data_IF_995507069521
#
_entry.id   IF_995507069521
#
_cell.length_a   1.000
_cell.length_b   1.000
_cell.length_c   1.000
_cell.angle_alpha   90.00
_cell.angle_beta   90.00
_cell.angle_gamma   90.00
#
_symmetry.space_group_name_H-M   'P 1'
#
loop_
_entity.id
_entity.type
_entity.pdbx_description
1 polymer ?
#
# COMPACT_ATOMS: atom_id res chain seq x y z
N UNK A 1 -51.71 2.99 -16.03
CA UNK A 1 -52.31 4.46 -16.96
C UNK A 1 -51.01 5.06 -16.83
N UNK A 2 -50.30 5.41 -17.89
CA UNK A 2 -49.00 6.08 -18.23
C UNK A 2 -47.71 5.66 -17.69
N UNK A 3 -46.94 5.55 -18.84
CA UNK A 3 -45.75 4.90 -18.51
C UNK A 3 -44.59 5.91 -19.10
N UNK A 4 -43.49 5.71 -18.56
CA UNK A 4 -42.57 6.93 -18.93
C UNK A 4 -41.14 7.01 -18.43
N UNK A 5 -40.20 5.67 -18.29
CA UNK A 5 -38.78 6.84 -18.46
C UNK A 5 -37.56 5.24 -18.09
N UNK A 6 -37.66 5.07 -19.42
CA UNK A 6 -36.77 3.59 -20.29
C UNK A 6 -36.23 4.33 -21.58
N UNK A 7 -34.56 4.85 -20.73
CA UNK A 7 -34.19 4.94 -21.66
C UNK A 7 -32.63 6.02 -21.33
N UNK A 8 -32.02 5.42 -20.85
CA UNK A 8 -30.54 6.01 -20.23
C UNK A 8 -29.46 5.10 -20.36
N UNK A 9 -29.46 4.08 -20.37
CA UNK A 9 -28.66 3.38 -20.55
C UNK A 9 -27.71 2.26 -21.40
N UNK A 10 -27.95 3.35 -22.90
CA UNK A 10 -27.22 2.52 -23.60
C UNK A 10 -26.66 3.40 -24.63
N UNK A 11 -25.70 3.67 -24.66
CA UNK A 11 -24.51 4.43 -25.39
C UNK A 11 -23.10 5.02 -24.58
N UNK A 12 -22.11 4.24 -24.37
CA UNK A 12 -20.91 3.67 -23.71
C UNK A 12 -19.78 2.90 -24.35
N UNK A 13 -20.37 2.47 -25.35
CA UNK A 13 -19.74 1.64 -26.01
C UNK A 13 -19.18 1.61 -27.74
N UNK A 14 -19.23 2.68 -28.11
CA UNK A 14 -19.35 3.39 -29.61
C UNK A 14 -18.35 4.59 -29.84
N UNK A 15 -17.39 5.21 -28.64
CA UNK A 15 -16.08 6.15 -29.31
C UNK A 15 -14.69 5.54 -29.12
N UNK A 16 -14.30 4.27 -29.51
CA UNK A 16 -13.02 3.62 -29.45
C UNK A 16 -12.45 3.62 -31.14
N UNK A 17 -13.25 4.35 -32.03
CA UNK A 17 -13.15 4.63 -32.68
C UNK A 17 -11.94 5.84 -33.70
N UNK A 18 -11.16 6.04 -33.16
CA UNK A 18 -9.88 6.82 -33.23
C UNK A 18 -8.76 5.58 -33.86
N UNK A 19 -9.21 5.74 -35.44
CA UNK A 19 -8.42 4.79 -36.19
C UNK A 19 -7.23 5.36 -36.47
N UNK A 20 -6.34 4.85 -35.43
CA UNK A 20 -4.80 4.69 -36.13
C UNK A 20 -5.08 2.82 -35.99
N UNK A 21 -3.78 2.72 -37.08
CA UNK A 21 -3.38 1.24 -37.55
C UNK A 21 -3.15 0.67 -36.60
N UNK A 22 -3.62 0.02 -36.18
CA UNK A 22 -2.02 -0.63 -34.53
C UNK A 22 -0.87 -1.31 -35.54
N UNK A 23 0.09 -0.77 -34.10
CA UNK A 23 1.24 -0.26 -34.39
C UNK A 23 2.41 -1.83 -34.73
N UNK A 24 2.56 -2.01 -36.18
CA UNK A 24 3.16 -2.73 -36.46
C UNK A 24 4.47 -3.90 -35.57
N UNK A 25 4.76 -4.93 -35.52
CA UNK A 25 5.74 -5.54 -34.48
C UNK A 25 6.83 -5.10 -34.35
N UNK A 26 7.45 -4.07 -35.39
CA UNK A 26 8.62 -3.34 -35.16
C UNK A 26 8.60 -2.35 -34.26
N UNK A 27 7.44 -1.57 -34.49
CA UNK A 27 7.55 -0.39 -33.93
C UNK A 27 6.90 -0.61 -32.40
N UNK A 28 6.34 -1.58 -32.33
CA UNK A 28 5.83 -2.24 -30.65
C UNK A 28 7.24 -2.56 -29.92
N UNK A 29 8.10 -3.66 -30.54
CA UNK A 29 9.83 -3.59 -29.96
C UNK A 29 10.21 -2.57 -29.88
N UNK A 30 10.08 -1.60 -30.79
CA UNK A 30 11.21 -0.56 -30.46
C UNK A 30 10.82 0.17 -29.43
N UNK A 31 9.23 0.43 -29.09
CA UNK A 31 8.75 0.70 -27.91
C UNK A 31 9.49 0.50 -27.01
N UNK A 32 9.09 -0.79 -26.66
CA UNK A 32 9.17 -1.81 -25.27
C UNK A 32 11.24 -1.81 -25.13
N UNK A 33 11.81 -1.59 -26.18
CA UNK A 33 13.39 -1.60 -26.18
C UNK A 33 14.01 0.16 -25.70
N UNK A 34 13.53 0.76 -26.41
CA UNK A 34 13.89 2.44 -26.32
C UNK A 34 13.23 3.09 -25.10
N UNK A 35 11.97 2.82 -24.88
CA UNK A 35 11.16 3.53 -23.45
C UNK A 35 11.18 2.85 -22.46
N UNK A 36 11.00 1.83 -22.15
CA UNK A 36 10.90 1.16 -21.18
C UNK A 36 12.59 0.94 -20.56
N UNK A 37 13.37 0.93 -21.21
CA UNK A 37 14.95 0.59 -20.98
C UNK A 37 15.22 2.41 -20.44
N UNK A 38 14.76 3.40 -20.88
CA UNK A 38 15.12 4.51 -20.61
C UNK A 38 14.28 4.92 -19.22
N UNK A 39 13.12 4.22 -19.19
CA UNK A 39 12.46 4.83 -17.82
C UNK A 39 13.38 4.30 -17.06
N UNK A 40 13.60 2.23 -17.00
CA UNK A 40 14.48 2.08 -15.89
C UNK A 40 15.71 2.68 -15.64
N UNK A 41 16.70 2.89 -16.71
CA UNK A 41 17.56 4.15 -15.90
C UNK A 41 17.52 5.15 -15.95
N UNK A 42 16.24 6.04 -15.81
CA UNK A 42 16.31 6.97 -15.68
C UNK A 42 15.82 6.48 -14.32
N UNK A 43 15.26 5.81 -13.71
CA UNK A 43 15.06 5.03 -11.96
C UNK A 43 16.01 4.85 -11.31
N UNK A 44 16.97 4.43 -12.18
CA UNK A 44 18.16 3.60 -11.24
C UNK A 44 19.19 4.99 -11.37
N UNK A 45 19.12 5.64 -12.00
CA UNK A 45 20.01 7.17 -12.09
C UNK A 45 19.41 8.11 -10.42
N UNK A 46 17.69 7.73 -11.03
CA UNK A 46 17.44 8.56 -10.09
C UNK A 46 17.82 8.21 -8.25
N UNK A 47 17.34 6.86 -7.86
CA UNK A 47 17.55 6.26 -7.06
C UNK A 47 19.43 6.11 -6.85
N UNK A 48 20.36 5.96 -7.32
CA UNK A 48 21.23 6.03 -7.28
C UNK A 48 21.95 7.37 -6.76
N UNK A 49 21.16 8.43 -7.31
CA UNK A 49 21.61 10.08 -6.88
C UNK A 49 20.87 10.11 -5.40
N UNK A 50 20.31 9.52 -4.85
CA UNK A 50 19.53 9.37 -3.92
C UNK A 50 20.32 8.55 -2.62
N UNK A 51 21.42 8.57 -2.42
CA UNK A 51 22.77 7.69 -1.80
C UNK A 51 21.76 7.75 -0.16
N UNK A 52 22.11 6.47 -0.33
CA UNK A 52 21.45 6.21 1.28
C UNK A 52 22.15 6.97 2.36
N UNK A 53 23.56 7.13 2.05
CA UNK A 53 24.13 8.16 3.01
C UNK A 53 23.62 9.61 2.92
N UNK A 54 23.06 9.64 2.32
CA UNK A 54 22.54 11.49 2.15
C UNK A 54 20.74 11.52 2.25
N UNK A 55 20.21 11.08 1.58
CA UNK A 55 19.03 10.01 2.33
C UNK A 55 18.46 9.05 3.25
N UNK A 56 17.91 9.67 4.20
CA UNK A 56 17.73 8.03 5.40
C UNK A 56 16.54 7.51 4.41
N UNK A 57 16.24 7.13 4.23
CA UNK A 57 15.20 6.32 3.01
C UNK A 57 14.86 4.97 3.63
N UNK A 58 15.46 4.19 3.98
CA UNK A 58 15.29 3.37 5.10
C UNK A 58 14.68 3.75 5.86
N UNK A 59 14.99 4.72 7.11
CA UNK A 59 14.64 4.83 8.25
C UNK A 59 13.70 5.69 8.22
N UNK A 60 13.09 6.32 6.71
CA UNK A 60 11.73 6.67 6.68
C UNK A 60 10.80 6.14 6.44
N UNK A 61 11.21 4.44 5.58
CA UNK A 61 10.21 4.04 5.62
C UNK A 61 9.91 3.25 6.74
N UNK A 62 10.96 2.76 7.88
CA UNK A 62 10.98 1.99 8.88
C UNK A 62 9.95 2.74 9.93
N UNK A 63 10.37 3.83 9.88
CA UNK A 63 9.14 5.07 10.66
C UNK A 63 7.63 5.04 10.39
N UNK A 64 7.54 4.99 8.81
CA UNK A 64 6.37 5.09 7.83
C UNK A 64 5.63 3.79 8.66
N UNK A 65 6.36 2.69 8.65
CA UNK A 65 5.89 1.33 8.71
C UNK A 65 5.47 1.16 10.50
N UNK A 66 6.19 1.84 11.16
CA UNK A 66 6.30 2.13 12.55
C UNK A 66 5.01 3.27 12.88
N UNK A 67 4.47 4.04 12.04
CA UNK A 67 3.38 4.46 12.49
C UNK A 67 1.85 3.83 11.38
N UNK A 68 2.45 3.33 10.90
CA UNK A 68 1.04 2.50 10.37
C UNK A 68 0.09 1.16 10.70
N UNK A 69 1.49 1.14 12.03
CA UNK A 69 1.06 0.08 13.61
C UNK A 69 1.68 -1.52 12.99
N UNK A 70 2.69 -1.44 13.11
CA UNK A 70 3.23 -3.04 13.92
C UNK A 70 2.50 -3.84 14.58
N UNK A 71 0.96 -3.82 14.68
CA UNK A 71 0.27 -4.74 15.23
C UNK A 71 -0.85 -5.18 14.39
N UNK A 72 -0.34 -6.40 13.64
CA UNK A 72 -1.34 -7.38 13.16
C UNK A 72 -2.09 -6.55 11.48
N UNK A 73 -2.25 -5.49 11.35
CA UNK A 73 -2.76 -5.13 10.22
C UNK A 73 -1.68 -4.28 9.04
N UNK A 74 -0.46 -3.66 10.05
CA UNK A 74 0.35 -3.39 8.90
C UNK A 74 0.88 -4.57 8.56
N UNK A 75 0.46 -5.69 9.68
CA UNK A 75 1.39 -6.97 8.78
C UNK A 75 0.83 -7.25 7.17
N UNK A 76 0.18 -6.66 6.22
CA UNK A 76 -0.20 -7.41 5.04
C UNK A 76 0.47 -5.89 4.08
N UNK A 77 0.27 -5.19 4.22
CA UNK A 77 1.38 -3.93 4.06
C UNK A 77 2.78 -3.77 4.00
N UNK A 78 3.10 -3.70 5.17
CA UNK A 78 4.66 -4.13 5.40
C UNK A 78 4.98 -5.59 5.32
N UNK A 79 4.05 -6.24 4.65
CA UNK A 79 4.40 -7.53 4.51
C UNK A 79 4.45 -7.51 3.10
N UNK A 80 3.01 -6.80 2.00
CA UNK A 80 3.84 -6.59 0.48
C UNK A 80 4.98 -5.64 0.52
N UNK A 81 5.16 -4.61 1.06
CA UNK A 81 6.23 -3.71 1.32
C UNK A 81 7.69 -4.61 1.08
N UNK A 82 7.60 -4.66 2.52
CA UNK A 82 9.04 -6.42 2.56
C UNK A 82 9.15 -7.58 1.90
N UNK A 83 7.73 -7.90 0.91
CA UNK A 83 7.74 -8.57 0.02
C UNK A 83 7.91 -7.61 -2.00
N UNK A 84 7.83 -6.86 -1.77
CA UNK A 84 8.36 -5.39 -2.99
C UNK A 84 9.29 -5.77 -3.00
N UNK A 85 10.36 -4.89 -1.99
CA UNK A 85 11.44 -4.45 -1.38
C UNK A 85 12.45 -5.60 -1.21
N UNK A 86 11.96 -6.99 -0.67
CA UNK A 86 12.86 -8.19 -0.58
C UNK A 86 12.99 -8.97 -2.51
N UNK A 87 11.44 -8.51 -3.56
CA UNK A 87 11.63 -8.89 -4.82
C UNK A 87 12.21 -8.25 -5.58
N UNK A 88 12.63 -6.73 -4.79
CA UNK A 88 13.30 -5.63 -6.03
C UNK A 88 14.77 -6.49 -5.16
N UNK A 89 15.30 -6.55 -4.33
CA UNK A 89 16.38 -6.49 -3.54
C UNK A 89 17.01 -8.13 -4.45
N UNK A 90 16.12 -9.60 -4.07
CA UNK A 90 16.02 -10.46 -5.11
C UNK A 90 15.94 -9.93 -6.39
N UNK A 91 14.89 -9.46 -7.07
CA UNK A 91 15.37 -8.90 -8.36
C UNK A 91 16.99 -8.48 -8.36
N UNK A 92 17.17 -7.20 -7.91
CA UNK A 92 18.87 -6.51 -8.10
C UNK A 92 19.64 -7.78 -7.72
N UNK A 93 19.93 -8.29 -6.94
CA UNK A 93 20.48 -9.41 -6.44
C UNK A 93 20.87 -10.78 -7.42
N UNK A 94 19.68 -11.28 -8.28
CA UNK A 94 19.19 -11.95 -8.90
C UNK A 94 19.26 -11.57 -10.24
N UNK A 95 19.40 -10.52 -10.51
CA UNK A 95 18.23 -9.44 -11.86
C UNK A 95 19.50 -8.01 -12.11
N UNK A 96 20.69 -8.37 -11.77
CA UNK A 96 21.67 -7.96 -12.88
C UNK A 96 21.11 -8.31 -14.52
N UNK A 97 20.49 -9.22 -14.62
CA UNK A 97 19.85 -9.23 -15.85
C UNK A 97 18.07 -9.66 -16.21
N UNK A 98 17.68 -9.19 -15.06
CA UNK A 98 16.09 -9.72 -15.07
C UNK A 98 15.14 -8.99 -15.86
N UNK A 99 15.15 -7.53 -15.53
CA UNK A 99 14.52 -6.62 -15.88
C UNK A 99 14.66 -6.39 -17.63
N UNK A 100 16.26 -6.55 -18.33
CA UNK A 100 16.66 -6.09 -19.25
C UNK A 100 16.07 -7.99 -20.02
N UNK A 101 16.24 -8.98 -19.26
CA UNK A 101 15.91 -10.30 -19.41
C UNK A 101 13.91 -10.37 -20.11
N UNK A 102 13.43 -9.48 -18.99
CA UNK A 102 11.88 -9.23 -19.42
C UNK A 102 11.65 -8.83 -20.83
N UNK A 103 11.92 -7.56 -20.58
CA UNK A 103 12.22 -6.98 -22.29
C UNK A 103 12.53 -7.92 -23.46
N UNK A 104 13.58 -8.62 -23.34
CA UNK A 104 14.03 -8.96 -24.34
C UNK A 104 12.95 -10.30 -24.29
N UNK A 105 12.57 -11.00 -23.57
CA UNK A 105 11.86 -12.27 -23.77
C UNK A 105 10.34 -11.79 -24.36
N UNK A 106 9.92 -10.19 -23.74
CA UNK A 106 8.74 -10.30 -24.89
C UNK A 106 9.03 -9.63 -26.10
N UNK A 107 10.25 -9.25 -26.10
CA UNK A 107 10.82 -9.15 -27.90
C UNK A 107 10.35 -9.78 -29.03
N UNK A 108 11.42 -11.16 -28.21
CA UNK A 108 12.36 -12.27 -28.98
C UNK A 108 11.14 -13.56 -28.99
N UNK A 109 10.27 -13.65 -27.52
CA UNK A 109 9.27 -14.88 -27.69
C UNK A 109 8.06 -14.40 -27.54
N UNK A 110 7.15 -12.70 -27.24
CA UNK A 110 6.06 -12.72 -27.50
C UNK A 110 5.99 -11.87 -28.89
N UNK A 111 6.54 -10.27 -28.80
CA UNK A 111 6.04 -9.63 -29.99
C UNK A 111 6.87 -9.97 -31.32
N UNK A 112 6.54 -11.22 -31.50
CA UNK A 112 6.99 -11.72 -33.06
C UNK A 112 6.21 -11.34 -33.89
N UNK A 113 6.78 -11.48 -35.74
CA UNK A 113 5.61 -11.76 -36.58
C UNK A 113 5.04 -13.20 -36.68
N UNK A 114 5.85 -14.26 -35.95
CA UNK A 114 4.79 -15.37 -36.18
C UNK A 114 3.42 -15.46 -35.12
N UNK A 115 3.34 -14.81 -34.52
CA UNK A 115 2.28 -14.52 -32.86
C UNK A 115 1.63 -13.61 -33.38
N UNK A 116 1.85 -12.96 -34.20
CA UNK A 116 0.98 -11.99 -34.60
C UNK A 116 -0.22 -12.07 -35.35
N UNK A 117 -1.48 -12.00 -35.30
CA UNK A 117 -2.89 -12.43 -35.52
C UNK A 117 -3.58 -11.64 -36.51
N UNK A 118 -3.09 -10.15 -36.36
CA UNK A 118 -3.39 -8.88 -37.17
C UNK A 118 -3.78 -7.97 -36.13
N UNK A 119 -4.40 -6.88 -36.62
CA UNK A 119 -4.98 -5.84 -35.70
C UNK A 119 -4.26 -5.60 -34.33
N UNK A 120 -2.69 -5.64 -34.33
CA UNK A 120 -2.11 -5.68 -32.52
C UNK A 120 -2.33 -6.70 -32.24
N UNK A 121 -3.44 -7.90 -32.12
CA UNK A 121 -3.45 -8.78 -31.27
C UNK A 121 -2.26 -10.08 -31.52
N UNK A 122 -1.50 -10.44 -30.27
CA UNK A 122 -0.60 -11.06 -30.21
C UNK A 122 -0.63 -12.36 -29.76
N UNK A 123 -0.64 -14.11 -29.91
CA UNK A 123 -0.58 -15.03 -29.18
C UNK A 123 0.21 -15.13 -28.27
N UNK A 124 0.13 -15.63 -26.72
CA UNK A 124 0.99 -15.82 -26.04
C UNK A 124 1.22 -17.32 -26.50
N UNK A 125 2.94 -17.70 -26.61
CA UNK A 125 3.40 -19.01 -27.25
C UNK A 125 3.84 -20.08 -26.23
N UNK A 126 3.17 -21.55 -26.56
CA UNK A 126 2.58 -22.40 -25.49
C UNK A 126 4.27 -22.49 -24.99
N UNK A 127 5.40 -22.35 -25.76
CA UNK A 127 6.64 -22.30 -25.19
C UNK A 127 7.34 -22.28 -23.93
N UNK A 128 6.31 -20.37 -23.73
CA UNK A 128 6.73 -19.46 -22.37
C UNK A 128 5.87 -19.78 -21.36
N UNK A 129 5.09 -21.03 -21.67
CA UNK A 129 3.89 -21.31 -20.36
C UNK A 129 4.20 -22.44 -20.19
N UNK A 130 4.06 -23.30 -20.90
CA UNK A 130 3.61 -25.09 -20.77
C UNK A 130 5.40 -25.51 -21.11
N UNK A 131 6.30 -25.08 -20.82
CA UNK A 131 7.85 -25.66 -21.40
C UNK A 131 7.67 -25.80 -19.63
N UNK A 132 8.39 -27.49 -19.30
CA UNK A 132 8.09 -28.21 -18.17
C UNK A 132 9.88 -28.24 -17.84
N UNK A 133 10.80 -27.15 -18.44
CA UNK A 133 12.03 -26.90 -18.18
C UNK A 133 13.19 -28.01 -19.07
N UNK A 134 12.64 -28.94 -19.52
CA UNK A 134 13.15 -29.79 -20.67
C UNK A 134 13.16 -29.38 -22.17
N UNK A 135 12.43 -28.16 -22.67
CA UNK A 135 11.97 -27.94 -23.80
C UNK A 135 11.13 -28.56 -24.46
N UNK A 136 10.57 -29.67 -23.83
CA UNK A 136 9.41 -30.09 -24.12
C UNK A 136 7.62 -29.43 -23.72
N UNK A 137 7.09 -29.26 -24.86
CA UNK A 137 5.69 -28.30 -24.34
C UNK A 137 4.71 -29.84 -23.84
N UNK A 138 3.80 -29.68 -22.74
CA UNK A 138 3.52 -29.71 -22.21
C UNK A 138 2.34 -30.52 -23.47
N UNK A 139 1.43 -31.19 -23.93
CA UNK A 139 -0.08 -30.90 -24.76
C UNK A 139 -1.08 -30.90 -24.12
N UNK A 140 -1.61 -30.84 -22.79
CA UNK A 140 -2.47 -31.29 -21.87
C UNK A 140 -2.47 -29.39 -21.64
N UNK A 141 -1.38 -28.84 -20.91
CA UNK A 141 -1.21 -27.60 -21.11
C UNK A 141 -1.49 -26.80 -21.97
N UNK A 142 -1.18 -26.98 -22.86
CA UNK A 142 -1.02 -26.34 -24.37
C UNK A 142 -2.06 -26.27 -24.83
N UNK A 143 -3.09 -27.71 -24.92
CA UNK A 143 -4.70 -27.64 -25.37
C UNK A 143 -5.47 -26.32 -24.18
N UNK A 144 -5.01 -26.78 -23.29
CA UNK A 144 -5.92 -25.90 -22.26
C UNK A 144 -5.62 -23.81 -22.52
N UNK A 145 -4.24 -23.78 -22.77
CA UNK A 145 -3.38 -22.39 -22.85
C UNK A 145 -4.70 -21.96 -24.11
N UNK A 146 -4.96 -23.03 -24.87
CA UNK A 146 -5.26 -22.42 -26.09
C UNK A 146 -6.74 -22.34 -26.36
N UNK A 147 -7.26 -22.87 -25.16
CA UNK A 147 -8.81 -23.19 -24.75
C UNK A 147 -9.33 -21.49 -23.54
N UNK A 148 -7.98 -21.27 -23.19
CA UNK A 148 -8.36 -20.12 -22.07
C UNK A 148 -8.34 -18.63 -23.46
N UNK A 149 -8.36 -18.81 -24.62
CA UNK A 149 -7.53 -17.68 -25.43
C UNK A 149 -6.95 -16.40 -24.72
N UNK A 150 -5.88 -16.81 -24.24
CA UNK A 150 -5.20 -15.84 -23.33
C UNK A 150 -4.35 -14.80 -24.81
N UNK A 151 -4.46 -13.73 -25.14
CA UNK A 151 -3.97 -12.56 -25.89
C UNK A 151 -3.40 -11.35 -25.48
N UNK A 152 -2.30 -11.26 -26.09
CA UNK A 152 -2.08 -9.25 -25.76
C UNK A 152 -2.66 -8.54 -27.06
N UNK A 153 -3.27 -7.85 -26.50
CA UNK A 153 -3.69 -6.28 -27.77
C UNK A 153 -3.13 -5.30 -27.31
N UNK A 154 -2.41 -4.88 -28.21
CA UNK A 154 -1.35 -3.43 -28.80
C UNK A 154 -2.09 -2.82 -29.42
N UNK A 155 -2.27 -1.70 -28.64
CA UNK A 155 -3.39 -0.30 -29.46
C UNK A 155 -1.92 0.94 -29.34
N UNK A 156 -2.16 1.82 -30.03
CA UNK A 156 -0.99 3.08 -29.80
C UNK A 156 -1.33 4.21 -31.24
N UNK A 157 -0.98 5.15 -30.77
CA UNK A 157 -0.88 6.24 -31.26
C UNK A 157 0.98 6.87 -31.17
N UNK A 158 1.25 7.56 -31.94
CA UNK A 158 2.84 7.59 -32.35
C UNK A 158 3.71 7.94 -30.81
N UNK A 159 2.96 8.25 -29.93
CA UNK A 159 3.66 8.57 -28.67
C UNK A 159 3.15 8.14 -27.49
N UNK A 160 2.29 6.47 -27.26
CA UNK A 160 2.22 5.71 -26.25
C UNK A 160 1.31 4.22 -27.17
N UNK A 161 2.39 3.27 -26.12
CA UNK A 161 1.85 2.18 -26.40
C UNK A 161 0.80 1.49 -25.26
N UNK A 162 -0.47 0.88 -25.76
CA UNK A 162 -1.17 0.88 -24.46
C UNK A 162 -1.36 -0.92 -24.79
N UNK A 163 -1.03 -1.60 -24.02
CA UNK A 163 -1.13 -3.29 -24.01
C UNK A 163 -2.42 -3.71 -23.16
N UNK A 164 -3.42 -4.22 -23.52
CA UNK A 164 -4.42 -5.22 -22.70
C UNK A 164 -4.30 -6.83 -22.51
N UNK A 165 -4.01 -7.57 -21.53
CA UNK A 165 -4.44 -8.63 -21.51
C UNK A 165 -5.77 -9.00 -21.75
N UNK A 166 -6.33 -9.56 -23.09
CA UNK A 166 -7.31 -10.70 -23.60
C UNK A 166 -7.18 -11.76 -22.84
N UNK A 167 -8.46 -12.00 -21.57
CA UNK A 167 -9.00 -13.31 -21.06
C UNK A 167 -10.21 -13.76 -21.74
N UNK A 168 -10.58 -14.93 -21.93
CA UNK A 168 -11.48 -15.58 -22.03
C UNK A 168 -12.58 -15.56 -23.64
N UNK A 169 -13.26 -16.12 -24.01
CA UNK A 169 -14.03 -16.05 -25.35
C UNK A 169 -14.73 -13.97 -25.02
N UNK A 170 -14.67 -13.72 -24.18
CA UNK A 170 -15.54 -12.47 -23.93
C UNK A 170 -14.66 -11.15 -24.21
N UNK A 171 -13.47 -11.39 -24.14
CA UNK A 171 -12.06 -10.52 -24.22
C UNK A 171 -12.01 -9.99 -23.25
N UNK A 172 -11.90 -10.18 -21.68
CA UNK A 172 -11.85 -9.08 -20.44
C UNK A 172 -10.66 -8.93 -20.52
N UNK A 173 -10.19 -7.35 -20.27
CA UNK A 173 -9.32 -6.98 -19.95
C UNK A 173 -9.11 -6.81 -19.18
N UNK A 174 -8.09 -7.91 -17.48
CA UNK A 174 -8.07 -7.21 -16.08
C UNK A 174 -6.84 -6.61 -15.97
N UNK A 175 -6.01 -6.71 -16.78
CA UNK A 175 -4.86 -6.24 -16.98
C UNK A 175 -4.49 -4.73 -18.20
N UNK A 176 -4.04 -3.75 -18.05
CA UNK A 176 -3.39 -2.73 -18.89
C UNK A 176 -2.36 -2.54 -18.71
N UNK A 177 -1.48 -1.71 -19.55
CA UNK A 177 0.09 -1.66 -19.33
C UNK A 177 -0.20 -0.21 -20.52
N UNK A 178 -0.03 1.40 -20.32
CA UNK A 178 0.34 2.31 -20.99
C UNK A 178 1.64 2.33 -20.87
N UNK A 179 2.54 2.50 -21.56
CA UNK A 179 3.86 2.66 -22.13
C UNK A 179 3.92 3.94 -22.97
N UNK A 180 4.75 5.14 -22.41
CA UNK A 180 4.66 6.13 -23.17
C UNK A 180 6.82 6.14 -22.80
N UNK A 181 7.61 7.50 -23.35
CA UNK A 181 8.74 7.80 -23.67
C UNK A 181 9.28 7.70 -21.95
N UNK A 182 8.30 8.46 -21.40
CA UNK A 182 8.59 8.78 -19.99
C UNK A 182 7.35 8.74 -18.63
N UNK A 183 6.73 7.40 -19.47
CA UNK A 183 5.54 6.91 -17.94
C UNK A 183 5.43 5.36 -18.28
N UNK A 184 4.91 4.71 -17.87
CA UNK A 184 4.79 3.53 -17.41
C UNK A 184 3.61 3.32 -16.38
N UNK A 185 2.33 3.28 -17.15
CA UNK A 185 1.12 2.78 -15.71
C UNK A 185 0.73 1.57 -16.18
N UNK A 186 0.17 0.93 -15.03
CA UNK A 186 -0.29 -0.68 -14.50
C UNK A 186 -1.38 -0.30 -14.21
N UNK A 187 -2.79 -0.58 -15.25
CA UNK A 187 -3.79 -0.43 -14.76
C UNK A 187 -4.60 -1.81 -14.25
N UNK A 188 -5.11 -2.01 -13.26
CA UNK A 188 -6.16 -3.78 -13.23
C UNK A 188 -7.39 -3.34 -13.08
N UNK A 189 -8.84 -3.82 -13.68
CA UNK A 189 -10.09 -3.76 -13.55
C UNK A 189 -10.31 -5.21 -13.16
N UNK A 190 -10.89 -4.63 -11.61
CA UNK A 190 -11.59 -6.05 -10.87
C UNK A 190 -12.71 -6.25 -11.83
N UNK A 191 -13.22 -5.98 -11.91
CA UNK A 191 -14.79 -5.95 -12.62
C UNK A 191 -14.31 -6.91 -13.59
N UNK A 192 -13.79 -6.80 -14.65
CA UNK A 192 -13.01 -7.83 -16.07
C UNK A 192 -12.30 -8.91 -15.16
N UNK A 193 -11.70 -8.76 -13.88
CA UNK A 193 -11.26 -9.66 -13.35
C UNK A 193 -12.33 -10.87 -13.00
N UNK A 194 -13.26 -10.41 -12.03
CA UNK A 194 -14.51 -10.91 -11.72
C UNK A 194 -15.01 -12.09 -12.54
N UNK A 195 -15.33 -10.97 -13.86
CA UNK A 195 -15.60 -11.64 -15.44
C UNK A 195 -14.86 -13.19 -15.93
N UNK A 196 -13.75 -12.54 -16.12
CA UNK A 196 -12.47 -13.77 -16.47
C UNK A 196 -12.56 -15.06 -15.85
N UNK A 197 -12.34 -14.52 -14.04
CA UNK A 197 -12.61 -15.99 -13.02
C UNK A 197 -13.93 -16.37 -13.89
N UNK A 198 -14.72 -16.01 -13.57
CA UNK A 198 -16.20 -17.15 -13.73
C UNK A 198 -16.40 -17.44 -15.06
N UNK A 199 -16.03 -17.14 -16.40
CA UNK A 199 -15.71 -17.51 -17.67
C UNK A 199 -14.39 -18.30 -17.78
N UNK A 200 -13.74 -18.27 -17.16
CA UNK A 200 -12.04 -19.41 -16.91
C UNK A 200 -12.67 -20.52 -16.72
N UNK A 201 -13.08 -20.40 -15.04
CA UNK A 201 -13.75 -21.59 -14.13
C UNK A 201 -14.02 -22.99 -14.86
N UNK A 202 -15.06 -22.87 -15.83
CA UNK A 202 -15.55 -24.45 -16.12
C UNK A 202 -14.54 -24.96 -17.73
N UNK A 203 -13.83 -23.70 -18.11
CA UNK A 203 -12.75 -24.29 -19.03
C UNK A 203 -11.52 -25.07 -18.21
N UNK A 204 -11.13 -24.76 -16.90
CA UNK A 204 -9.99 -25.21 -16.25
C UNK A 204 -10.85 -26.46 -15.70
N UNK A 205 -11.92 -27.01 -15.61
CA UNK A 205 -13.25 -28.01 -14.84
C UNK A 205 -12.74 -27.64 -13.56
N UNK A 206 -12.93 -26.26 -13.61
CA UNK A 206 -13.22 -25.84 -11.66
C UNK A 206 -14.39 -25.37 -11.43
N UNK A 207 -14.56 -25.55 -10.61
CA UNK A 207 -16.36 -24.43 -10.05
C UNK A 207 -15.85 -23.11 -9.71
N UNK A 208 -16.48 -22.59 -10.31
CA UNK A 208 -16.66 -20.65 -10.46
C UNK A 208 -16.13 -20.40 -8.61
N UNK A 209 -15.50 -19.91 -8.36
CA UNK A 209 -15.71 -19.09 -6.58
C UNK A 209 -16.51 -18.36 -6.42
N UNK A 210 -17.00 -18.48 -5.42
CA UNK A 210 -17.95 -17.31 -5.10
C UNK A 210 -16.88 -16.25 -4.37
N UNK A 211 -17.04 -15.48 -5.21
CA UNK A 211 -16.65 -14.51 -5.43
C UNK A 211 -16.86 -13.27 -6.20
N UNK A 212 -16.91 -11.99 -5.82
CA UNK A 212 -17.58 -10.53 -6.52
C UNK A 212 -16.07 -9.27 -6.40
N UNK A 213 -15.67 -9.43 -7.52
CA UNK A 213 -14.24 -8.05 -7.12
C UNK A 213 -15.13 -7.06 -8.37
N UNK A 214 -14.87 -5.97 -7.73
CA UNK A 214 -15.38 -4.47 -8.28
C UNK A 214 -14.02 -3.28 -7.92
N UNK A 215 -14.17 -2.45 -8.70
CA UNK A 215 -13.15 -1.38 -8.76
C UNK A 215 -11.95 -1.40 -9.47
N UNK A 216 -11.01 -0.21 -9.96
CA UNK A 216 -10.06 -0.22 -10.74
C UNK A 216 -9.00 0.49 -9.60
N UNK A 217 -7.63 -0.05 -10.00
CA UNK A 217 -6.52 0.58 -9.48
C UNK A 217 -5.61 0.81 -10.92
N UNK A 218 -4.58 1.58 -10.22
CA UNK A 218 -3.05 1.31 -10.76
C UNK A 218 -2.14 1.90 -10.27
N UNK A 219 -0.73 1.40 -10.69
CA UNK A 219 0.34 1.49 -10.51
C UNK A 219 1.26 2.52 -11.58
N UNK A 220 1.57 3.74 -11.18
CA UNK A 220 2.56 4.49 -12.64
C UNK A 220 3.65 5.11 -12.10
N UNK A 221 4.65 4.90 -12.92
CA UNK A 221 6.05 5.25 -12.86
C UNK A 221 6.21 6.48 -13.94
N UNK A 222 6.88 7.32 -13.16
CA UNK A 222 6.84 9.27 -14.30
C UNK A 222 8.46 9.00 -14.31
N UNK A 223 8.64 9.30 -15.46
CA UNK A 223 10.05 9.85 -15.40
C UNK A 223 10.32 11.63 -15.47
N UNK A 224 10.32 12.09 -14.59
CA UNK A 224 10.35 14.00 -14.66
C UNK A 224 11.66 14.82 -14.76
N UNK A 225 12.56 14.25 -15.17
CA UNK A 225 14.02 14.39 -15.35
C UNK A 225 15.04 13.49 -15.36
N UNK A 226 16.18 13.62 -15.55
CA UNK A 226 17.63 12.81 -15.82
C UNK A 226 17.60 12.15 -14.94
N UNK A 227 17.52 12.53 -13.51
CA UNK A 227 17.76 11.78 -12.38
C UNK A 227 16.08 12.19 -11.45
N UNK A 228 15.71 12.58 -12.10
CA UNK A 228 14.31 12.76 -11.28
C UNK A 228 12.94 11.76 -11.59
N UNK A 229 12.05 10.99 -10.96
CA UNK A 229 10.92 10.05 -11.37
C UNK A 229 10.03 10.30 -9.97
N UNK A 230 8.94 9.74 -10.83
CA UNK A 230 7.91 9.86 -9.70
C UNK A 230 7.09 8.31 -9.73
N UNK A 231 6.51 7.43 -8.65
CA UNK A 231 5.74 6.21 -8.65
C UNK A 231 4.90 6.60 -7.58
N UNK A 232 3.52 5.99 -8.13
CA UNK A 232 2.54 6.24 -7.52
C UNK A 232 1.46 5.07 -7.49
N UNK A 233 0.56 4.61 -6.29
CA UNK A 233 -0.27 3.30 -6.42
C UNK A 233 -1.71 4.38 -5.92
N UNK A 234 -2.52 4.17 -7.21
CA UNK A 234 -3.56 4.65 -6.28
C UNK A 234 -4.85 3.61 -6.75
N UNK A 235 -6.13 4.12 -6.40
CA UNK A 235 -7.44 3.42 -6.47
C UNK A 235 -8.25 4.40 -7.41
N UNK A 236 -8.74 3.86 -8.45
CA UNK A 236 -9.46 4.76 -9.74
C UNK A 236 -10.67 4.97 -8.88
N UNK A 237 -11.30 3.56 -8.98
CA UNK A 237 -12.80 3.37 -8.79
C UNK A 237 -12.48 2.68 -7.37
N UNK A 238 -13.77 2.56 -6.23
CA UNK A 238 -13.79 2.18 -5.24
C UNK A 238 -13.73 0.43 -5.10
N UNK A 239 -13.08 0.24 -4.28
CA UNK A 239 -12.46 -1.44 -4.38
C UNK A 239 -13.52 -2.08 -3.52
N UNK A 240 -14.34 -3.13 -4.20
CA UNK A 240 -15.07 -3.95 -3.29
C UNK A 240 -14.91 -5.48 -3.66
N UNK A 241 -14.80 -6.06 -2.66
CA UNK A 241 -14.07 -7.46 -2.84
C UNK A 241 -15.34 -8.68 -1.63
N UNK A 242 -15.53 -9.22 -2.55
CA UNK A 242 -16.40 -10.52 -1.48
C UNK A 242 -16.16 -11.55 -1.81
N UNK A 243 -15.96 -12.41 -0.78
CA UNK A 243 -16.06 -13.82 -1.31
C UNK A 243 -16.42 -14.69 0.21
N UNK A 244 -17.22 -16.22 -0.47
CA UNK A 244 -17.88 -16.39 0.89
C UNK A 244 -18.04 -18.38 0.12
N UNK A 245 -18.15 -18.66 0.64
CA UNK A 245 -18.20 -20.39 0.64
C UNK A 245 -19.34 -20.96 -0.40
N UNK A 246 -19.44 -21.76 -1.31
CA UNK A 246 -20.02 -21.74 -2.48
C UNK A 246 -21.63 -22.48 -1.63
N UNK A 247 -22.39 -21.24 -2.14
CA UNK A 247 -24.04 -21.30 -2.12
C UNK A 247 -24.61 -20.35 -1.45
N UNK A 248 -23.63 -20.06 -0.67
CA UNK A 248 -23.89 -18.69 0.48
C UNK A 248 -23.77 -17.69 -0.17
N UNK A 249 -24.43 -16.26 0.35
CA UNK A 249 -24.72 -14.91 -0.25
C UNK A 249 -23.52 -14.28 0.30
N UNK A 250 -22.93 -13.50 -0.86
CA UNK A 250 -21.59 -12.90 -0.43
C UNK A 250 -22.00 -11.46 0.37
N UNK A 251 -23.15 -11.29 0.73
CA UNK A 251 -23.80 -10.50 1.70
C UNK A 251 -23.92 -10.71 3.14
N UNK A 252 -24.08 -12.31 3.16
CA UNK A 252 -23.90 -12.76 4.68
C UNK A 252 -22.55 -12.51 5.48
N UNK A 253 -22.89 -13.00 6.71
CA UNK A 253 -21.93 -12.49 7.82
C UNK A 253 -20.86 -13.62 7.88
N UNK A 254 -21.18 -14.69 6.95
CA UNK A 254 -19.84 -15.31 6.73
C UNK A 254 -19.06 -15.06 5.69
N UNK A 255 -19.01 -14.42 4.88
CA UNK A 255 -18.53 -14.03 3.67
C UNK A 255 -17.32 -12.94 4.03
N UNK A 256 -16.16 -12.98 3.36
CA UNK A 256 -14.92 -12.69 3.48
C UNK A 256 -15.33 -10.90 2.52
N UNK A 257 -15.11 -9.86 3.38
CA UNK A 257 -15.68 -8.64 2.84
C UNK A 257 -14.68 -7.33 3.02
N UNK A 258 -13.97 -6.98 1.35
CA UNK A 258 -12.82 -5.80 1.84
C UNK A 258 -13.60 -4.75 1.14
N UNK A 259 -13.25 -3.21 1.27
CA UNK A 259 -13.95 -2.36 0.36
C UNK A 259 -13.15 -1.13 0.95
N UNK A 260 -12.62 -0.30 0.12
CA UNK A 260 -11.46 0.82 0.08
C UNK A 260 -12.35 2.13 -1.10
N UNK A 261 -12.10 3.12 -0.54
CA UNK A 261 -12.54 4.71 -1.35
C UNK A 261 -11.53 5.13 -2.29
N UNK A 262 -12.03 5.45 -3.05
CA UNK A 262 -11.03 6.12 -4.33
C UNK A 262 -9.54 6.90 -3.73
N UNK A 263 -8.85 6.89 -3.93
CA UNK A 263 -7.51 7.14 -3.20
C UNK A 263 -6.22 7.21 -3.68
N UNK A 264 -5.25 8.18 -3.59
CA UNK A 264 -3.76 8.20 -4.28
C UNK A 264 -3.07 7.32 -3.16
N UNK A 265 -3.37 6.07 -3.04
CA UNK A 265 -2.56 5.48 -1.91
C UNK A 265 -0.91 5.34 -1.54
N UNK A 266 -0.45 5.59 -2.46
CA UNK A 266 1.12 5.79 -1.99
C UNK A 266 1.78 6.90 -3.05
N UNK A 267 2.64 7.88 -2.67
CA UNK A 267 3.30 8.21 -3.69
C UNK A 267 4.93 8.19 -3.74
N UNK A 268 5.78 8.12 -4.85
CA UNK A 268 6.92 8.60 -4.33
C UNK A 268 7.82 9.25 -4.95
N UNK A 269 8.57 10.57 -5.01
CA UNK A 269 8.93 11.40 -5.70
C UNK A 269 10.73 11.58 -5.52
N UNK A 270 11.45 11.03 -6.12
CA UNK A 270 12.90 10.99 -6.07
C UNK A 270 13.58 12.02 -7.19
N UNK A 271 14.86 12.89 -6.46
CA UNK A 271 15.58 14.05 -7.63
C UNK A 271 16.56 13.43 -6.88
N UNK A 272 17.17 12.84 -7.66
CA UNK A 272 18.63 12.43 -7.35
C UNK A 272 19.68 13.75 -7.82
N UNK A 273 19.16 14.45 -8.69
CA UNK A 273 20.39 15.34 -9.18
C UNK A 273 20.50 16.60 -8.06
N UNK A 274 18.87 16.61 -6.99
CA UNK A 274 18.63 17.56 -5.96
C UNK A 274 18.84 17.10 -4.50
N UNK A 275 19.39 15.74 -4.61
CA UNK A 275 19.00 14.95 -3.46
C UNK A 275 17.96 15.26 -2.52
N UNK A 276 16.98 15.18 -2.89
CA UNK A 276 15.48 15.11 -2.41
C UNK A 276 14.71 13.84 -2.76
N UNK A 277 13.74 14.01 -1.67
CA UNK A 277 12.51 12.65 -2.07
C UNK A 277 11.34 12.97 -1.12
N UNK A 278 10.45 12.54 -1.59
CA UNK A 278 9.35 12.81 -1.06
C UNK A 278 8.43 11.58 -0.99
N UNK A 279 7.90 11.15 0.15
CA UNK A 279 6.63 9.85 0.31
C UNK A 279 5.62 10.38 0.49
N UNK A 280 3.99 9.93 -0.08
CA UNK A 280 3.21 10.46 0.94
C UNK A 280 2.24 8.94 0.83
N UNK A 281 1.55 8.81 1.82
CA UNK A 281 0.27 8.20 1.65
C UNK A 281 -0.52 8.72 1.93
N UNK A 282 -1.81 8.12 1.29
CA UNK A 282 -3.42 9.20 1.19
C UNK A 282 -4.24 7.98 0.69
N UNK A 283 -4.46 6.65 2.18
CA UNK A 283 -5.65 5.87 1.89
C UNK A 283 -6.98 6.26 2.04
N UNK A 284 -7.54 6.26 1.21
CA UNK A 284 -9.38 6.59 1.96
C UNK A 284 -9.73 5.75 3.02
N UNK A 285 -10.90 5.81 3.37
CA UNK A 285 -11.66 4.73 3.81
C UNK A 285 -12.14 3.39 3.80
N UNK A 286 -11.31 2.95 4.41
CA UNK A 286 -11.41 1.20 4.52
C UNK A 286 -12.14 0.40 5.36
N UNK A 287 -12.76 -0.47 5.15
CA UNK A 287 -13.65 -1.26 5.53
C UNK A 287 -12.95 -2.40 5.47
N UNK A 288 -12.96 -3.32 6.94
CA UNK A 288 -13.08 -5.20 6.15
C UNK A 288 -14.04 -5.86 7.43
N UNK A 289 -14.66 -6.93 6.95
CA UNK A 289 -15.18 -7.87 7.30
C UNK A 289 -14.43 -9.22 7.74
N UNK A 290 -14.13 -10.11 8.20
CA UNK A 290 -13.17 -11.00 8.70
C UNK A 290 -15.18 -12.35 9.31
N UNK A 291 -14.85 -12.95 8.64
CA UNK A 291 -16.60 -13.77 9.38
C UNK A 291 -15.35 -14.69 10.22
N UNK A 292 -16.52 -15.12 11.69
CA UNK A 292 -15.97 -15.67 12.44
C UNK A 292 -16.09 -17.53 12.08
N UNK A 293 -16.12 -17.67 13.56
CA UNK A 293 -16.68 -19.39 13.40
C UNK A 293 -17.91 -19.72 14.26
N UNK A 294 -18.39 -20.68 14.34
CA UNK A 294 -19.22 -21.00 15.44
C UNK A 294 -19.16 -20.46 17.12
N UNK A 295 -17.38 -20.63 17.33
CA UNK A 295 -17.17 -19.99 18.66
C UNK A 295 -17.33 -18.26 18.86
N UNK A 296 -16.66 -17.66 17.71
CA UNK A 296 -16.25 -16.43 18.00
C UNK A 296 -17.07 -15.31 16.80
N UNK A 297 -17.69 -14.75 17.46
CA UNK A 297 -18.21 -13.65 16.12
C UNK A 297 -17.20 -12.82 15.25
N UNK A 298 -17.63 -12.34 14.05
CA UNK A 298 -17.13 -12.03 13.10
C UNK A 298 -16.03 -10.62 13.73
N UNK A 299 -15.22 -10.26 12.81
CA UNK A 299 -14.35 -9.36 13.11
C UNK A 299 -14.66 -7.97 12.10
N UNK A 300 -14.48 -7.06 12.29
CA UNK A 300 -15.34 -5.51 11.35
C UNK A 300 -14.07 -4.69 11.66
N UNK A 301 -13.45 -3.78 10.51
CA UNK A 301 -12.43 -3.02 10.66
C UNK A 301 -12.90 -1.73 9.85
N UNK A 302 -13.05 -0.74 10.49
CA UNK A 302 -13.57 0.72 10.13
C UNK A 302 -12.23 1.54 10.06
N UNK A 303 -11.74 2.07 8.78
CA UNK A 303 -10.68 2.92 9.28
C UNK A 303 -11.01 3.92 8.15
N UNK A 304 -10.93 5.10 8.59
CA UNK A 304 -11.82 6.46 7.88
C UNK A 304 -10.56 7.09 6.85
N UNK A 305 -9.22 6.66 7.18
CA UNK A 305 -8.31 7.15 6.00
C UNK A 305 -7.10 7.02 6.97
N UNK A 306 -5.97 7.22 5.86
CA UNK A 306 -4.79 7.51 6.35
C UNK A 306 -3.57 8.06 5.62
N UNK A 307 -3.21 9.16 6.05
CA UNK A 307 -2.19 10.47 5.66
C UNK A 307 -1.30 10.21 6.20
N UNK A 308 -0.51 10.65 5.25
CA UNK A 308 0.90 11.29 6.17
C UNK A 308 1.86 11.57 4.43
N UNK A 309 2.78 12.84 4.47
CA UNK A 309 3.61 12.52 3.73
C UNK A 309 4.91 13.20 4.54
N UNK A 310 6.46 12.54 3.73
CA UNK A 310 7.61 12.31 4.20
C UNK A 310 8.09 13.39 3.21
N UNK A 311 9.03 14.29 3.59
CA UNK A 311 10.07 15.42 3.04
C UNK A 311 11.30 15.03 3.25
N UNK A 312 12.26 14.63 2.60
CA UNK A 312 13.56 14.39 2.72
C UNK A 312 14.33 14.94 1.75
N UNK A 313 15.43 15.66 2.67
CA UNK A 313 16.73 16.48 1.90
C UNK A 313 18.03 16.21 2.46
N UNK A 314 19.27 16.27 1.71
CA UNK A 314 20.32 15.67 2.21
C UNK A 314 20.81 17.18 3.02
N UNK A 315 21.13 16.41 4.01
CA UNK A 315 21.44 17.33 5.57
C UNK A 315 20.31 18.52 5.93
N UNK A 316 19.29 18.13 6.17
CA UNK A 316 18.33 18.36 6.21
C UNK A 316 17.37 17.59 7.28
N UNK A 317 16.09 18.17 8.25
CA UNK A 317 15.58 17.66 9.07
C UNK A 317 14.27 16.59 8.17
N UNK A 318 14.07 15.43 8.30
CA UNK A 318 13.12 14.66 7.80
C UNK A 318 11.86 15.43 8.38
N UNK A 319 11.07 15.56 7.76
CA UNK A 319 9.14 16.45 7.97
C UNK A 319 8.26 15.31 7.96
N UNK A 320 7.65 14.93 8.64
CA UNK A 320 6.45 14.33 8.70
C UNK A 320 5.26 15.95 8.02
N UNK A 321 4.11 15.47 7.79
CA UNK A 321 3.25 16.66 7.30
C UNK A 321 1.81 15.78 7.28
N UNK A 322 0.85 16.63 8.04
CA UNK A 322 -0.55 16.01 7.91
C UNK A 322 -0.55 14.25 8.42
N UNK A 323 0.08 13.98 8.95
CA UNK A 323 0.54 12.84 9.73
C UNK A 323 -1.54 12.77 10.78
N UNK A 324 -2.22 11.43 9.66
CA UNK A 324 -3.67 11.41 10.09
C UNK A 324 -4.18 10.24 10.18
N UNK A 325 -5.10 9.80 11.03
CA UNK A 325 -6.19 8.63 10.96
C UNK A 325 -7.64 8.93 10.10
N UNK A 326 -7.65 9.61 9.30
CA UNK A 326 -8.85 10.36 8.77
C UNK A 326 -9.74 11.20 9.67
N UNK A 327 -11.51 11.53 9.43
CA UNK A 327 -12.05 12.44 10.17
C UNK A 327 -12.52 12.11 11.59
N UNK A 328 -12.60 10.50 11.84
CA UNK A 328 -13.11 9.95 12.68
C UNK A 328 -11.81 8.99 13.03
N UNK A 329 -12.62 8.34 14.13
CA UNK A 329 -11.51 7.17 14.80
C UNK A 329 -11.62 5.80 13.90
N UNK A 330 -10.67 5.35 14.41
CA UNK A 330 -10.52 3.89 13.50
C UNK A 330 -10.65 2.89 14.61
N UNK A 331 -11.58 1.90 14.03
CA UNK A 331 -12.49 1.01 14.53
C UNK A 331 -12.74 -0.55 14.60
N UNK A 332 -12.22 -1.29 15.14
CA UNK A 332 -12.30 -3.12 15.02
C UNK A 332 -13.20 -2.81 16.08
N UNK A 333 -14.18 -3.68 15.56
CA UNK A 333 -15.20 -4.32 16.18
C UNK A 333 -15.47 -5.76 16.02
N UNK A 334 -16.22 -6.32 17.16
CA UNK A 334 -17.09 -7.60 16.83
C UNK A 334 -18.31 -8.05 17.25
N UNK A 335 -19.27 -8.61 16.59
CA UNK A 335 -20.88 -8.44 16.57
C UNK A 335 -21.10 -6.83 16.56
N UNK A 336 -20.74 -5.99 15.95
CA UNK A 336 -20.83 -4.43 15.82
C UNK A 336 -20.41 -3.76 17.60
N UNK A 337 -20.32 -4.53 17.97
CA UNK A 337 -19.33 -3.86 19.83
C UNK A 337 -17.70 -3.38 19.35
N UNK A 338 -17.69 -2.15 19.59
CA UNK A 338 -16.28 -1.58 19.46
C UNK A 338 -15.06 -2.65 20.12
N UNK A 339 -14.23 -3.09 19.31
CA UNK A 339 -13.20 -4.15 20.08
C UNK A 339 -12.13 -3.05 20.62
N UNK A 340 -11.66 -2.49 19.31
CA UNK A 340 -10.44 -1.33 19.64
C UNK A 340 -10.86 0.11 19.04
N UNK A 341 -10.14 0.91 20.17
CA UNK A 341 -10.77 2.34 18.82
C UNK A 341 -9.23 3.36 19.50
N UNK A 342 -9.05 3.34 18.11
CA UNK A 342 -7.65 4.33 17.79
C UNK A 342 -8.08 5.53 17.23
N UNK A 343 -7.72 7.04 18.01
CA UNK A 343 -8.05 8.58 17.93
C UNK A 343 -7.24 8.93 17.86
N UNK A 344 -6.84 9.71 16.89
CA UNK A 344 -5.67 10.31 16.86
C UNK A 344 -6.14 12.02 16.58
N UNK A 345 -5.62 13.25 17.52
CA UNK A 345 -5.62 14.60 17.75
C UNK A 345 -7.02 14.94 17.55
N UNK A 346 -8.03 14.17 18.20
CA UNK A 346 -9.37 14.20 18.24
C UNK A 346 -9.32 16.06 18.60
N UNK A 347 -9.15 16.52 19.02
CA UNK A 347 -9.05 18.15 19.48
C UNK A 347 -8.32 18.92 19.10
N UNK A 348 -7.51 18.35 18.30
CA UNK A 348 -6.55 19.25 17.92
C UNK A 348 -6.67 18.98 16.44
N UNK A 349 -7.56 18.40 15.18
CA UNK A 349 -8.06 18.20 14.11
C UNK A 349 -7.88 17.20 13.65
N UNK A 350 -7.16 16.55 14.11
CA UNK A 350 -6.92 14.64 13.81
C UNK A 350 -5.74 14.70 13.07
N UNK A 351 -4.85 15.32 13.14
CA UNK A 351 -3.75 15.68 12.44
C UNK A 351 -2.55 15.98 12.98
N UNK A 352 -1.48 15.59 13.26
CA UNK A 352 -0.30 16.42 13.35
C UNK A 352 1.31 16.84 12.07
N UNK A 353 1.99 17.45 12.01
CA UNK A 353 2.81 17.29 11.74
C UNK A 353 4.39 17.12 12.08
N UNK A 354 4.93 16.64 11.76
CA UNK A 354 6.21 16.51 12.48
C UNK A 354 7.70 16.29 12.36
N UNK A 355 8.64 17.10 13.18
CA UNK A 355 10.11 17.21 12.02
C UNK A 355 11.66 16.89 13.51
N UNK A 356 11.77 15.54 12.46
CA UNK A 356 12.57 14.49 12.98
C UNK A 356 14.05 15.05 12.25
N UNK A 357 15.27 15.17 13.90
CA UNK A 357 16.38 15.73 13.76
C UNK A 357 17.75 15.01 14.02
N UNK A 358 18.58 14.25 13.52
CA UNK A 358 19.55 13.76 13.96
C UNK A 358 20.95 14.81 14.45
N UNK A 359 21.21 15.28 15.52
CA UNK A 359 22.54 16.37 15.42
C UNK A 359 24.06 15.32 15.05
N UNK A 360 24.09 15.94 13.86
CA UNK A 360 25.50 15.24 13.63
C UNK A 360 26.78 15.10 14.02
N UNK A 361 26.76 15.91 15.64
CA UNK A 361 28.13 15.88 16.36
C UNK A 361 27.99 14.71 17.70
N UNK A 362 26.37 14.83 18.32
CA UNK A 362 26.02 13.77 19.19
C UNK A 362 25.02 12.54 18.50
N UNK A 363 24.70 12.59 17.75
CA UNK A 363 24.22 11.40 17.11
C UNK A 363 22.61 11.58 17.63
N UNK A 364 22.13 12.64 18.77
CA UNK A 364 20.97 12.27 19.25
C UNK A 364 19.82 12.99 18.39
N UNK A 365 19.27 12.08 18.32
CA UNK A 365 17.55 12.22 17.92
C UNK A 365 16.59 12.96 18.53
N UNK A 366 16.15 13.80 18.13
CA UNK A 366 15.17 14.67 18.46
C UNK A 366 13.83 14.60 17.44
N UNK A 367 12.50 14.30 17.91
CA UNK A 367 11.55 14.80 17.22
C UNK A 367 10.37 15.83 17.74
N UNK A 368 10.19 16.79 16.85
CA UNK A 368 9.24 17.35 17.13
C UNK A 368 7.81 17.84 16.88
N UNK A 369 6.60 17.89 17.47
CA UNK A 369 5.01 18.04 16.99
C UNK A 369 4.53 18.94 17.15
N UNK A 370 4.04 19.21 16.15
CA UNK A 370 3.08 20.59 16.09
C UNK A 370 1.54 19.85 15.41
N UNK A 371 0.10 19.95 15.90
CA UNK A 371 0.60 21.46 17.59
C UNK A 371 0.84 19.98 18.31
N UNK A 372 1.03 19.60 18.40
CA UNK A 372 1.25 18.37 19.59
C UNK A 372 0.66 17.10 19.31
N UNK A 373 1.19 15.86 20.30
CA UNK A 373 0.36 14.43 20.21
C UNK A 373 -0.94 14.46 21.19
N UNK A 374 -2.27 13.58 20.80
CA UNK A 374 -3.20 13.22 21.20
C UNK A 374 -3.30 12.06 20.79
N UNK A 375 -2.82 10.64 21.39
CA UNK A 375 -3.17 9.12 20.98
C UNK A 375 -3.82 8.87 22.19
N UNK A 376 -5.36 8.39 21.54
CA UNK A 376 -6.29 7.97 22.60
C UNK A 376 -6.54 6.11 21.66
N UNK A 377 -6.22 5.65 22.56
CA UNK A 377 -6.55 4.15 22.46
C UNK A 377 -7.47 3.51 23.42
N UNK A 378 -8.35 2.52 22.82
CA UNK A 378 -9.43 2.15 24.00
C UNK A 378 -9.64 0.53 23.17
N UNK A 379 -9.34 -0.53 24.56
CA UNK A 379 -9.66 -1.81 23.96
C UNK A 379 -10.98 -2.37 25.13
N UNK A 380 -12.19 -2.80 24.51
CA UNK A 380 -13.05 -3.32 25.36
C UNK A 380 -12.34 -5.14 25.37
N UNK A 381 -11.65 -5.06 26.49
CA UNK A 381 -11.44 -6.35 27.07
C UNK A 381 -12.44 -7.26 27.25
N UNK A 382 -13.56 -7.10 27.81
CA UNK A 382 -14.84 -7.97 27.77
C UNK A 382 -15.24 -9.03 26.21
N UNK A 383 -15.15 -7.61 25.83
CA UNK A 383 -15.77 -8.22 24.61
C UNK A 383 -14.30 -8.98 23.43
N UNK A 384 -13.30 -8.62 24.13
CA UNK A 384 -12.56 -9.62 23.78
C UNK A 384 -12.65 -11.31 24.40
N UNK A 385 -13.36 -11.30 25.24
CA UNK A 385 -13.39 -12.42 26.24
C UNK A 385 -12.29 -12.87 27.53
N UNK A 386 -11.45 -11.68 27.54
CA UNK A 386 -10.64 -11.84 28.85
C UNK A 386 -11.12 -11.79 30.20
N UNK A 387 -11.29 -12.22 31.18
CA UNK A 387 -11.90 -12.72 32.42
C UNK A 387 -11.52 -11.37 33.40
N UNK A 388 -10.73 -10.14 32.97
CA UNK A 388 -10.81 -8.80 33.42
C UNK A 388 -9.93 -7.64 32.81
N UNK A 389 -10.57 -6.71 32.56
CA UNK A 389 -9.90 -5.58 32.17
C UNK A 389 -8.23 -4.93 32.26
N UNK A 390 -7.45 -5.09 31.28
CA UNK A 390 -6.32 -4.95 31.23
C UNK A 390 -5.21 -3.71 30.64
N UNK A 391 -6.34 -3.24 30.03
CA UNK A 391 -5.70 -1.38 29.98
C UNK A 391 -7.48 -0.97 29.53
N UNK A 392 -8.90 -0.79 30.07
CA UNK A 392 -9.28 -0.26 28.72
C UNK A 392 -9.64 1.14 28.28
N UNK A 393 -8.39 2.09 28.79
CA UNK A 393 -7.93 3.38 28.00
C UNK A 393 -6.99 3.88 28.11
N UNK A 394 -5.96 4.43 26.99
CA UNK A 394 -4.33 4.58 27.09
C UNK A 394 -4.33 5.92 26.61
N UNK A 395 -4.35 6.84 26.59
CA UNK A 395 -4.00 8.16 26.26
C UNK A 395 -2.37 8.69 26.43
N UNK A 396 -1.74 8.63 25.03
CA UNK A 396 -0.41 9.39 25.20
C UNK A 396 -0.92 10.59 24.54
N UNK A 397 -0.44 11.98 25.31
CA UNK A 397 -0.10 12.99 24.71
C UNK A 397 0.99 13.80 24.59
N UNK A 398 1.41 14.88 24.04
CA UNK A 398 2.59 15.17 24.13
C UNK A 398 1.94 16.67 23.80
N UNK A 399 2.12 17.65 24.66
CA UNK A 399 1.65 18.94 24.47
C UNK A 399 3.00 19.63 24.95
N UNK A 400 2.30 21.37 23.91
CA UNK A 400 3.24 22.24 24.33
C UNK A 400 3.18 22.77 25.64
N UNK A 401 4.41 23.38 25.95
CA UNK A 401 4.60 24.30 27.25
C UNK A 401 4.95 26.13 26.76
N UNK A 402 4.50 26.20 27.39
CA UNK A 402 4.37 27.85 26.26
C UNK A 402 4.62 27.98 25.22
N UNK A 403 4.17 27.87 23.94
CA UNK A 403 4.31 28.84 22.73
C UNK A 403 4.76 28.28 21.54
N UNK A 404 6.15 26.87 22.00
CA UNK A 404 6.49 26.49 21.30
C UNK A 404 6.02 25.06 20.77
N UNK A 405 6.32 24.64 19.88
CA UNK A 405 5.94 23.12 19.75
C UNK A 405 6.70 22.16 20.90
N UNK A 406 6.15 20.90 21.09
CA UNK A 406 6.77 20.25 22.37
C UNK A 406 7.74 18.95 21.34
N UNK A 407 8.66 18.26 22.02
CA UNK A 407 9.81 17.73 21.56
C UNK A 407 10.34 16.36 22.39
N UNK A 408 10.66 15.42 21.79
CA UNK A 408 10.97 14.22 22.46
C UNK A 408 12.51 14.10 21.70
N UNK A 409 13.67 13.64 22.97
CA UNK A 409 14.98 13.47 22.23
C UNK A 409 14.84 11.75 22.79
N UNK A 410 15.93 10.89 21.88
CA UNK A 410 16.59 9.53 21.96
C UNK A 410 17.62 9.99 22.86
N UNK A 411 17.33 9.43 24.16
CA UNK A 411 18.68 9.39 24.76
C UNK A 411 19.26 8.06 25.58
N UNK A 412 20.76 8.13 25.69
CA UNK A 412 21.01 6.90 26.20
C UNK A 412 21.90 6.89 27.38
N UNK A 413 20.84 5.92 28.07
CA UNK A 413 21.56 5.82 29.69
C UNK A 413 23.46 5.64 29.56
N UNK A 414 24.04 5.92 30.44
CA UNK A 414 25.60 5.61 30.95
C UNK A 414 26.19 4.00 30.69
N UNK A 415 24.76 2.55 30.77
CA UNK A 415 25.08 1.72 30.44
C UNK A 415 24.45 1.16 29.48
N UNK A 416 23.76 2.19 28.47
CA UNK A 416 23.41 1.92 26.94
C UNK A 416 22.16 1.80 26.91
N UNK A 417 21.52 1.75 27.97
CA UNK A 417 19.94 1.57 27.42
C UNK A 417 19.40 2.73 27.05
N UNK A 418 18.54 2.62 26.05
CA UNK A 418 17.70 3.88 25.52
C UNK A 418 16.20 4.40 26.88
N UNK A 419 16.50 5.59 26.72
CA UNK A 419 15.55 6.41 27.07
C UNK A 419 14.97 7.57 26.38
N UNK A 420 13.51 8.28 26.60
CA UNK A 420 13.27 9.25 26.26
C UNK A 420 13.16 10.26 26.83
N UNK A 421 13.89 11.19 26.46
CA UNK A 421 13.97 12.48 27.26
C UNK A 421 12.32 13.90 26.66
N UNK A 422 11.84 14.08 27.62
CA UNK A 422 11.30 15.37 27.07
C UNK A 422 11.76 16.63 26.97
N UNK A 423 12.52 17.28 25.59
CA UNK A 423 13.05 18.22 25.41
C UNK A 423 12.30 19.77 25.58
N UNK A 424 11.56 20.18 25.21
CA UNK A 424 10.21 20.73 25.32
C UNK A 424 8.62 20.22 25.69
N UNK A 425 7.88 20.79 26.05
CA UNK A 425 6.61 20.37 26.42
C UNK A 425 6.37 19.96 27.79
N UNK A 426 5.53 19.01 27.98
CA UNK A 426 4.85 17.79 28.69
C UNK A 426 4.26 16.40 28.22
N UNK A 427 4.92 15.67 28.19
CA UNK A 427 4.20 14.28 27.72
C UNK A 427 3.43 13.52 29.20
N UNK A 428 2.28 13.22 28.34
CA UNK A 428 1.26 12.36 29.41
C UNK A 428 1.30 11.07 28.96
N UNK A 429 1.21 9.97 29.72
CA UNK A 429 0.67 8.76 29.37
C UNK A 429 -0.25 8.42 30.65
N UNK A 430 -1.62 8.69 30.23
CA UNK A 430 -2.84 8.56 30.86
C UNK A 430 -3.53 7.23 31.02
N UNK A 431 -3.53 6.06 31.46
CA UNK A 431 -4.01 4.55 31.69
C UNK A 431 -5.16 4.90 32.71
N UNK A 432 -6.09 3.64 32.01
CA UNK A 432 -6.97 2.54 33.46
C UNK A 432 -6.55 1.46 33.81
N UNK A 433 -6.34 1.25 34.66
CA UNK A 433 -5.85 2.38 36.17
C UNK A 433 -5.09 3.48 35.64
N UNK A 434 -5.45 4.58 36.19
CA UNK A 434 -4.62 5.94 36.55
C UNK A 434 -2.92 5.70 37.26
N UNK A 435 -3.18 5.00 38.21
CA UNK A 435 -1.76 4.67 38.53
C UNK A 435 -0.69 4.00 37.77
N UNK A 436 -0.87 3.20 36.92
CA UNK A 436 0.23 3.26 35.93
C UNK A 436 1.08 3.81 35.12
N UNK A 437 0.16 5.34 35.06
CA UNK A 437 -0.02 6.74 33.95
C UNK A 437 1.14 7.26 34.81
N UNK A 438 1.53 8.42 33.53
CA UNK A 438 2.66 9.30 34.30
C UNK A 438 2.98 10.74 33.56
N UNK A 439 3.20 11.93 34.14
CA UNK A 439 3.29 12.62 33.59
C UNK A 439 5.05 13.25 33.82
N UNK A 440 5.59 13.49 32.55
CA UNK A 440 7.10 13.55 32.26
C UNK A 440 7.13 15.12 31.70
N UNK A 441 7.71 16.00 32.65
CA UNK A 441 7.58 17.46 32.13
C UNK A 441 9.35 17.85 31.45
N UNK A 442 9.61 18.99 30.90
CA UNK A 442 10.64 19.19 29.92
C UNK A 442 11.84 18.86 30.92
N UNK A 443 13.11 18.19 30.12
CA UNK A 443 14.18 18.24 30.96
C UNK A 443 14.31 16.28 31.47
N UNK A 444 13.44 15.57 31.94
CA UNK A 444 12.96 14.53 31.91
C UNK A 444 13.04 13.48 31.60
N UNK A 445 13.44 12.24 31.65
CA UNK A 445 13.02 11.08 31.12
C UNK A 445 11.94 10.11 31.38
N UNK A 446 11.41 9.55 30.33
CA UNK A 446 10.30 8.94 30.50
C UNK A 446 11.14 6.99 31.15
N UNK A 447 10.60 6.53 32.41
CA UNK A 447 10.74 5.13 31.96
C UNK A 447 9.98 4.08 31.90
N UNK A 448 10.11 2.98 32.05
CA UNK A 448 9.06 2.01 31.80
C UNK A 448 9.25 0.95 32.75
N UNK A 449 8.60 0.06 34.35
CA UNK A 449 8.91 -1.03 34.67
C UNK A 449 7.74 -1.92 34.36
N UNK A 450 8.11 -3.23 34.96
CA UNK A 450 6.79 -4.22 34.95
C UNK A 450 6.54 -3.83 36.57
N UNK A 451 5.35 -3.95 36.45
CA UNK A 451 4.03 -4.00 38.04
C UNK A 451 3.24 -5.10 37.79
N UNK A 452 2.75 -5.72 38.93
CA UNK A 452 1.55 -6.24 39.36
C UNK A 452 1.16 -6.38 40.30
N UNK A 453 0.16 -6.43 40.59
CA UNK A 453 -1.44 -5.91 41.57
C UNK A 453 -2.39 -7.31 41.20
N UNK A 454 -3.31 -7.18 41.75
CA UNK A 454 -4.76 -8.08 42.10
C UNK A 454 -5.30 -8.74 40.45
N UNK A 455 -5.35 -7.34 39.76
CA UNK A 455 -5.82 -7.62 38.55
C UNK A 455 -5.05 -7.65 37.20
N UNK A 456 -3.85 -7.55 37.54
CA UNK A 456 -2.54 -8.24 36.63
C UNK A 456 -1.30 -7.86 36.43
N UNK A 457 -1.06 -7.91 35.35
CA UNK A 457 0.38 -7.24 35.21
C UNK A 457 0.06 -6.28 34.53
N UNK A 458 1.19 -4.84 34.43
CA UNK A 458 1.12 -3.88 33.52
C UNK A 458 2.24 -2.97 33.59
N UNK A 459 2.36 -2.11 32.58
CA UNK A 459 3.47 -1.64 32.75
C UNK A 459 3.20 -0.33 33.12
N UNK A 460 4.00 -0.22 34.24
CA UNK A 460 4.26 1.35 34.89
C UNK A 460 4.95 2.18 34.50
N UNK A 461 4.70 3.30 33.97
CA UNK A 461 5.65 4.59 33.54
C UNK A 461 5.85 6.14 34.56
N UNK A 462 6.85 5.96 34.52
CA UNK A 462 7.53 6.89 35.74
C UNK A 462 8.27 7.81 35.00
N UNK A 463 8.70 9.33 35.72
CA UNK A 463 9.45 10.65 35.35
C UNK A 463 10.42 10.32 36.09
N UNK A 464 11.89 10.09 35.53
CA UNK A 464 13.10 10.65 36.24
C UNK A 464 14.13 10.97 35.44
N UNK A 465 15.02 11.47 36.09
CA UNK A 465 16.40 12.47 35.74
C UNK A 465 17.10 11.69 34.72
N UNK A 466 16.80 12.17 33.55
CA UNK A 466 18.11 11.19 32.40
C UNK A 466 18.98 11.55 33.12
N UNK A 467 19.75 10.15 32.63
CA UNK A 467 21.25 9.40 33.04
C UNK A 467 22.71 10.07 32.51
#
# INVERSE_FOLDING_TARGET
MRPGLYAALGLGLASLAACGSPPEPTAVRRGLRDDLAFILRTTDAAISGTDAAALPLERAMSLVEGQLGGGASAGLAAKAQHALTRRLDRADAEAGEGLESLATVLETEVFTDANHQGDGIYTIPASLVCDDGTGAIDAGCADTLASLQLRIVVSGDDDVLHFGLQLGPSHNQPLTLDLRHTELDLGVDLDETSQAIAELAPILGEAAPNLSLAGALHLGLEVLGDAHVGARFGIDRSIAVAFAEPGVALTADSAVRFGSAVADVFSIDLDGAAGRGQVAVALGSTTAHIPGDAADAGLDLDLPGVTTTVDLAAGQPVTFTRVGLGDRSTVLSRAGQPLITVDLNRDLGRRFDATYVIDPVSGVETVTVEPGLDLRISTDHAALGEPAPRFDVTQVSLQADGGGAPALAASTTSNGSEQVQVVSGQLVIATNPAEYGVTVAAGSCLASAEASDATGTWTQWSSITCE
#
